data_IF_595322996360
#
_entry.id   IF_595322996360
#
_cell.length_a   1.000
_cell.length_b   1.000
_cell.length_c   1.000
_cell.angle_alpha   90.00
_cell.angle_beta   90.00
_cell.angle_gamma   90.00
#
_symmetry.space_group_name_H-M   'P 1'
#
loop_
_entity.id
_entity.type
_entity.pdbx_description
1 polymer ?
#
# COMPACT_ATOMS: atom_id res chain seq x y z
N UNK A 1 3.40 -5.40 10.71
CA UNK A 1 3.51 -3.49 10.79
C UNK A 1 4.18 -3.35 12.32
N UNK A 2 3.25 -3.85 13.26
CA UNK A 2 4.13 -3.51 14.77
C UNK A 2 5.46 -4.28 14.90
N UNK A 3 5.51 -4.90 14.17
CA UNK A 3 6.87 -5.99 14.54
C UNK A 3 8.19 -5.31 13.72
N UNK A 4 7.65 -4.72 12.66
CA UNK A 4 8.40 -3.78 11.60
C UNK A 4 8.96 -2.33 12.45
N UNK A 5 8.17 -1.95 13.60
CA UNK A 5 8.47 -0.90 14.55
C UNK A 5 7.32 0.28 13.53
N UNK A 6 6.46 0.12 12.66
CA UNK A 6 5.76 0.97 11.69
C UNK A 6 4.48 1.32 12.51
N UNK A 7 3.88 2.74 12.61
CA UNK A 7 3.07 2.94 13.35
C UNK A 7 1.81 3.63 12.00
N UNK A 8 1.12 2.71 11.87
CA UNK A 8 -0.59 2.69 10.20
C UNK A 8 -0.57 4.31 10.78
N UNK A 9 -1.11 4.62 11.99
CA UNK A 9 -1.80 5.71 12.04
C UNK A 9 -1.03 6.64 11.78
N UNK A 10 0.13 6.62 12.85
CA UNK A 10 1.25 8.17 12.20
C UNK A 10 1.06 8.26 11.14
N UNK A 11 1.70 7.11 10.06
CA UNK A 11 1.98 7.01 9.02
C UNK A 11 0.82 7.53 7.45
N UNK A 12 -0.88 7.20 8.66
CA UNK A 12 -1.79 7.80 7.66
C UNK A 12 -2.09 8.78 7.95
N UNK A 13 -1.52 9.27 8.74
CA UNK A 13 -2.00 10.83 9.29
C UNK A 13 -0.85 11.57 8.38
N UNK A 14 0.25 11.30 8.10
CA UNK A 14 1.24 11.92 7.64
C UNK A 14 0.89 11.81 6.33
N UNK A 15 0.09 11.60 5.49
CA UNK A 15 0.34 10.88 4.17
C UNK A 15 1.06 10.39 3.56
N UNK A 16 1.82 9.50 4.39
CA UNK A 16 2.93 8.35 4.16
C UNK A 16 2.63 6.76 3.74
N UNK A 17 1.72 6.61 3.37
CA UNK A 17 0.83 5.06 2.87
C UNK A 17 2.09 4.86 1.99
N UNK A 18 2.86 4.93 0.96
CA UNK A 18 3.87 4.21 0.19
C UNK A 18 4.81 3.77 1.23
N UNK A 19 5.92 4.71 1.96
CA UNK A 19 6.82 4.11 3.00
C UNK A 19 6.08 2.84 4.05
N UNK A 20 4.90 3.23 4.35
CA UNK A 20 4.56 2.22 4.78
C UNK A 20 4.45 0.26 4.55
N UNK A 21 3.79 0.38 3.16
CA UNK A 21 3.51 -0.56 2.51
C UNK A 21 4.58 -1.47 1.79
N UNK A 22 5.67 0.07 1.43
CA UNK A 22 7.14 -0.41 1.25
C UNK A 22 7.78 -1.76 2.34
N UNK A 23 7.72 -0.71 3.36
CA UNK A 23 8.35 -1.47 4.37
C UNK A 23 8.34 -3.11 4.41
N UNK A 24 7.16 -3.15 4.64
CA UNK A 24 6.07 -4.09 4.90
C UNK A 24 6.62 -5.41 3.48
N UNK A 25 6.70 -4.58 2.40
CA UNK A 25 6.76 -5.97 1.16
C UNK A 25 5.74 -6.28 0.67
N UNK A 26 4.22 -4.91 1.12
CA UNK A 26 2.85 -5.16 0.66
C UNK A 26 2.30 -4.15 -0.44
N UNK A 27 3.54 -3.57 -0.93
CA UNK A 27 3.10 -2.91 -1.71
C UNK A 27 3.05 -3.68 -3.57
N UNK A 28 1.86 -3.45 -3.78
CA UNK A 28 1.75 -3.66 -5.57
C UNK A 28 2.16 -2.70 -6.36
N UNK A 29 3.55 -3.36 -7.02
CA UNK A 29 4.50 -3.07 -8.19
C UNK A 29 4.08 -3.61 -9.83
N UNK A 30 3.18 -2.90 -10.22
CA UNK A 30 2.91 -3.44 -11.72
C UNK A 30 3.74 -3.07 -12.96
N UNK A 31 4.56 -1.64 -12.63
CA UNK A 31 5.48 -1.56 -13.71
C UNK A 31 4.44 -0.44 -14.96
N UNK A 32 4.67 0.14 -15.92
CA UNK A 32 3.88 0.59 -16.67
C UNK A 32 3.20 -0.33 -17.37
N UNK A 33 1.86 -0.28 -16.98
CA UNK A 33 0.73 -0.61 -17.86
C UNK A 33 0.42 -0.33 -19.69
N UNK A 34 0.49 1.04 -19.62
CA UNK A 34 0.14 1.30 -21.24
C UNK A 34 -1.01 1.46 -21.22
N UNK A 35 -2.39 1.45 -20.23
CA UNK A 35 -3.39 2.09 -20.27
C UNK A 35 -3.87 3.12 -19.04
N UNK A 36 -4.77 3.80 -18.83
CA UNK A 36 -5.16 4.19 -17.94
C UNK A 36 -7.14 3.91 -17.72
N UNK A 37 -7.68 2.86 -16.71
CA UNK A 37 -8.78 3.19 -16.56
C UNK A 37 -9.60 3.36 -15.18
N UNK A 38 -8.92 4.04 -14.49
CA UNK A 38 -8.50 4.36 -12.99
C UNK A 38 -8.68 3.01 -12.34
N UNK A 39 -9.28 3.49 -10.80
CA UNK A 39 -8.87 2.31 -9.64
C UNK A 39 -9.62 0.91 -10.08
N UNK A 40 -9.04 0.06 -9.59
CA UNK A 40 -9.31 -1.56 -9.30
C UNK A 40 -9.55 -1.88 -7.47
N UNK A 41 -9.89 -2.43 -7.31
CA UNK A 41 -9.81 -3.37 -5.80
C UNK A 41 -11.20 -3.95 -5.79
N UNK A 42 -10.10 -5.47 -5.09
CA UNK A 42 -10.40 -6.13 -4.87
C UNK A 42 -10.69 -7.00 -3.82
N UNK A 43 -11.49 -7.01 -2.96
CA UNK A 43 -12.06 -8.11 -2.09
C UNK A 43 -12.63 -9.32 -1.53
N UNK A 44 -11.69 -10.03 -1.14
CA UNK A 44 -11.98 -11.44 -1.20
C UNK A 44 -12.14 -11.99 0.45
N UNK A 45 -13.45 -12.67 0.61
CA UNK A 45 -13.87 -13.25 1.37
C UNK A 45 -13.46 -15.42 1.60
N UNK A 46 -13.10 -15.48 2.40
CA UNK A 46 -12.83 -16.94 2.60
C UNK A 46 -14.46 -17.74 2.88
#
# INVERSE_FOLDING_TARGET
ASSFGLDARAMLENNDAYSFFEALGDLVKTGPTGTNVNDFRLVVRA
#
